data_IF_510517866985
#
_entry.id   IF_510517866985
#
_cell.length_a   1.000
_cell.length_b   1.000
_cell.length_c   1.000
_cell.angle_alpha   90.00
_cell.angle_beta   90.00
_cell.angle_gamma   90.00
#
_symmetry.space_group_name_H-M   'P 1'
#
loop_
_entity.id
_entity.type
_entity.pdbx_description
1 polymer ?
#
# COMPACT_ATOMS: atom_id res chain seq x y z
N UNK A 1 -15.27 -15.53 -20.86
CA UNK A 1 -16.06 -14.94 -19.58
C UNK A 1 -17.63 -14.47 -19.95
N UNK A 2 -18.24 -14.28 -19.25
CA UNK A 2 -19.59 -14.21 -19.52
C UNK A 2 -20.70 -12.54 -19.94
N UNK A 3 -21.17 -12.67 -20.82
CA UNK A 3 -22.09 -11.11 -20.64
C UNK A 3 -22.86 -11.57 -19.72
N UNK A 4 -23.17 -10.74 -19.10
CA UNK A 4 -24.34 -10.52 -18.07
C UNK A 4 -25.61 -9.83 -17.96
N UNK A 5 -26.79 -10.20 -17.92
CA UNK A 5 -27.86 -8.75 -17.48
C UNK A 5 -27.43 -7.28 -16.60
N UNK A 6 -27.79 -6.22 -16.83
CA UNK A 6 -27.76 -5.48 -16.18
C UNK A 6 -28.38 -5.32 -14.70
N UNK A 7 -27.33 -5.21 -13.79
CA UNK A 7 -27.74 -5.00 -12.56
C UNK A 7 -27.02 -4.76 -11.35
N UNK A 8 -27.73 -4.53 -10.27
CA UNK A 8 -27.96 -3.47 -8.83
C UNK A 8 -26.46 -4.17 -8.08
N UNK A 9 -25.82 -3.65 -7.50
CA UNK A 9 -24.97 -4.13 -6.81
C UNK A 9 -24.99 -3.36 -5.32
N UNK A 10 -25.72 -3.99 -3.94
CA UNK A 10 -25.41 -3.28 -3.17
C UNK A 10 -24.05 -3.69 -2.11
N UNK A 11 -23.96 -2.48 -1.45
CA UNK A 11 -22.88 -2.27 -0.59
C UNK A 11 -23.18 -1.42 0.42
N UNK A 12 -22.21 -1.38 1.50
CA UNK A 12 -22.17 -0.39 2.83
C UNK A 12 -22.07 0.94 2.38
N UNK A 13 -23.18 1.81 2.94
CA UNK A 13 -22.98 2.84 2.20
C UNK A 13 -23.03 3.81 0.47
N UNK A 14 -23.08 2.34 -0.35
CA UNK A 14 -23.09 3.03 -1.75
C UNK A 14 -24.15 1.84 -2.43
N UNK A 15 -24.45 2.01 -3.49
CA UNK A 15 -25.04 1.09 -4.42
C UNK A 15 -24.64 0.86 -5.77
N UNK A 16 -23.93 0.04 -7.10
CA UNK A 16 -23.69 0.59 -8.09
C UNK A 16 -25.32 -0.07 -8.52
N UNK A 17 -25.48 0.69 -9.24
CA UNK A 17 -26.57 1.16 -10.51
C UNK A 17 -26.25 0.77 -11.89
N UNK A 18 -27.23 0.44 -12.74
CA UNK A 18 -26.02 0.54 -14.03
C UNK A 18 -26.76 1.56 -14.72
N UNK A 19 -25.89 1.86 -15.16
CA UNK A 19 -25.86 3.12 -16.21
C UNK A 19 -26.67 3.95 -16.92
N UNK A 20 -27.81 4.84 -16.49
CA UNK A 20 -29.18 5.05 -17.18
C UNK A 20 -29.04 6.75 -17.50
N UNK A 21 -30.12 7.25 -18.20
CA UNK A 21 -29.86 8.65 -19.16
C UNK A 21 -30.21 9.50 -17.42
N UNK A 22 -31.11 8.83 -16.24
CA UNK A 22 -31.29 9.78 -14.93
C UNK A 22 -29.92 10.18 -14.63
N UNK A 23 -28.77 9.60 -15.09
CA UNK A 23 -27.22 10.53 -14.77
C UNK A 23 -26.55 11.02 -15.34
N UNK A 24 -27.33 11.69 -16.33
CA UNK A 24 -26.40 12.68 -17.42
C UNK A 24 -25.93 13.55 -17.41
N UNK A 25 -27.68 14.33 -16.44
CA UNK A 25 -27.02 15.74 -15.40
C UNK A 25 -26.64 15.89 -14.89
N UNK A 26 -26.38 14.80 -13.59
CA UNK A 26 -25.54 14.66 -12.31
C UNK A 26 -23.81 14.80 -13.15
N UNK A 27 -23.77 13.65 -13.82
CA UNK A 27 -22.53 13.14 -14.41
C UNK A 27 -21.81 14.32 -15.38
N UNK A 28 -22.84 15.25 -15.83
CA UNK A 28 -22.23 16.26 -16.69
C UNK A 28 -21.83 17.68 -15.64
N UNK A 29 -22.62 17.76 -14.18
CA UNK A 29 -22.56 18.73 -13.65
C UNK A 29 -20.59 18.32 -12.85
N UNK A 30 -20.85 16.90 -12.47
CA UNK A 30 -19.53 16.32 -11.95
C UNK A 30 -18.19 16.28 -12.63
N UNK A 31 -18.24 16.80 -14.47
CA UNK A 31 -17.23 16.39 -14.74
C UNK A 31 -16.64 18.02 -15.12
N UNK A 32 -17.91 18.96 -15.24
CA UNK A 32 -17.20 20.62 -15.18
C UNK A 32 -16.03 20.68 -14.72
N UNK A 33 -15.66 20.17 -13.59
CA UNK A 33 -14.48 20.45 -12.52
C UNK A 33 -13.12 19.99 -13.76
N UNK A 34 -12.43 21.14 -13.84
CA UNK A 34 -11.10 20.50 -14.53
C UNK A 34 -10.06 20.00 -14.07
N UNK A 35 -10.67 19.31 -12.64
CA UNK A 35 -9.52 18.57 -12.02
C UNK A 35 -9.40 17.41 -12.54
N UNK A 36 -10.69 16.70 -13.26
CA UNK A 36 -11.00 15.49 -14.13
C UNK A 36 -9.90 15.36 -15.18
N UNK A 37 -9.66 16.34 -15.78
CA UNK A 37 -8.51 16.27 -16.83
C UNK A 37 -7.52 16.02 -17.22
N UNK A 38 -6.98 16.32 -15.55
CA UNK A 38 -5.77 16.18 -15.25
C UNK A 38 -4.62 14.59 -15.34
N UNK A 39 -5.89 13.72 -14.95
CA UNK A 39 -5.41 12.37 -14.66
C UNK A 39 -6.17 11.92 -15.20
N UNK A 40 -6.86 11.72 -16.03
CA UNK A 40 -8.19 10.77 -16.56
C UNK A 40 -7.95 11.62 -18.57
N UNK A 41 -8.82 10.70 -19.00
CA UNK A 41 -9.07 10.78 -20.72
C UNK A 41 -10.26 11.72 -20.71
N UNK A 42 -10.68 12.09 -20.01
CA UNK A 42 -11.90 12.93 -20.06
C UNK A 42 -11.70 14.51 -20.31
N UNK A 43 -12.19 14.66 -21.25
CA UNK A 43 -12.10 16.20 -22.23
C UNK A 43 -13.11 17.19 -21.47
N UNK A 44 -12.15 18.50 -21.40
CA UNK A 44 -12.45 19.68 -20.91
C UNK A 44 -11.90 20.36 -21.93
N UNK A 45 -13.14 21.41 -22.07
CA UNK A 45 -14.62 21.11 -21.29
C UNK A 45 -15.52 20.31 -21.52
N UNK A 46 -15.81 19.67 -20.47
CA UNK A 46 -17.09 18.20 -20.80
C UNK A 46 -18.76 18.62 -21.21
N UNK A 47 -19.55 18.46 -22.28
CA UNK A 47 -20.16 19.03 -22.53
C UNK A 47 -21.49 18.21 -22.30
N UNK A 48 -23.06 17.88 -22.12
CA UNK A 48 -24.02 17.68 -22.16
C UNK A 48 -24.09 16.16 -22.74
N UNK A 49 -23.63 16.30 -24.00
CA UNK A 49 -23.65 15.58 -25.52
C UNK A 49 -22.75 14.37 -25.30
N UNK A 50 -21.87 14.50 -24.41
CA UNK A 50 -20.63 13.73 -23.90
C UNK A 50 -21.20 12.72 -22.83
N UNK A 51 -21.58 13.05 -22.09
CA UNK A 51 -22.95 12.38 -21.11
C UNK A 51 -23.59 11.66 -21.63
N UNK A 52 -24.03 12.24 -22.71
CA UNK A 52 -25.31 11.12 -23.23
C UNK A 52 -25.10 10.10 -24.39
N UNK A 53 -23.67 10.68 -24.63
CA UNK A 53 -22.79 9.36 -25.87
C UNK A 53 -22.10 8.70 -24.97
N UNK A 54 -21.52 8.96 -23.60
CA UNK A 54 -21.10 7.82 -22.88
C UNK A 54 -22.61 6.97 -22.06
N UNK A 55 -23.62 7.44 -21.94
CA UNK A 55 -24.47 6.65 -21.25
C UNK A 55 -25.35 6.06 -22.07
N UNK A 56 -25.32 6.14 -23.75
CA UNK A 56 -25.30 5.62 -24.88
C UNK A 56 -24.48 3.79 -24.83
N UNK A 57 -23.51 4.35 -24.65
CA UNK A 57 -22.55 3.46 -24.84
C UNK A 57 -22.64 2.41 -23.78
N UNK A 58 -23.02 2.43 -22.82
CA UNK A 58 -22.78 1.84 -21.15
C UNK A 58 -24.24 0.85 -21.46
N UNK A 59 -25.01 1.47 -22.16
CA UNK A 59 -25.86 0.11 -22.48
C UNK A 59 -25.75 -0.73 -23.49
N UNK A 60 -24.85 -1.05 -24.35
CA UNK A 60 -24.20 -1.94 -24.86
C UNK A 60 -22.73 -2.45 -24.15
N UNK A 61 -22.34 -1.80 -23.15
CA UNK A 61 -21.22 -2.80 -22.07
C UNK A 61 -21.78 -4.09 -22.00
N UNK A 62 -22.87 -3.94 -21.50
CA UNK A 62 -23.26 -5.76 -21.20
C UNK A 62 -23.13 -6.76 -21.91
N UNK A 63 -23.47 -6.42 -23.06
CA UNK A 63 -24.28 -7.63 -24.20
C UNK A 63 -22.56 -7.79 -24.55
N UNK A 64 -21.29 -6.82 -24.63
CA UNK A 64 -20.25 -7.00 -24.94
C UNK A 64 -19.20 -7.90 -23.40
N UNK A 65 -19.75 -7.94 -22.79
CA UNK A 65 -19.48 -8.64 -21.58
C UNK A 65 -18.28 -7.76 -20.91
N UNK A 66 -18.93 -6.56 -21.07
CA UNK A 66 -18.06 -5.35 -20.00
C UNK A 66 -19.42 -5.29 -18.84
N UNK A 67 -19.26 -3.94 -18.05
CA UNK A 67 -20.49 -3.68 -17.29
C UNK A 67 -19.97 -2.02 -16.97
N UNK A 68 -21.12 -1.53 -16.71
CA UNK A 68 -21.22 0.08 -16.53
C UNK A 68 -21.61 0.51 -16.05
N UNK A 69 -21.63 1.26 -14.18
CA UNK A 69 -22.07 1.23 -13.26
C UNK A 69 -22.58 3.03 -12.98
N UNK A 70 -23.30 3.74 -12.50
CA UNK A 70 -23.03 4.43 -11.59
C UNK A 70 -22.84 4.12 -9.87
N UNK A 71 -22.15 5.10 -9.60
CA UNK A 71 -21.88 4.91 -8.12
C UNK A 71 -22.96 5.98 -7.31
N UNK A 72 -24.19 5.15 -6.57
CA UNK A 72 -25.14 6.13 -5.71
C UNK A 72 -24.91 5.86 -3.86
N UNK A 73 -25.46 7.18 -3.72
CA UNK A 73 -25.35 7.05 -2.17
C UNK A 73 -26.60 5.84 -1.91
N UNK A 74 -26.08 4.93 -0.90
CA UNK A 74 -27.21 3.80 -0.29
C UNK A 74 -28.92 4.97 0.35
N UNK A 75 -29.93 4.48 -0.33
CA UNK A 75 -31.34 4.86 0.22
C UNK A 75 -30.74 7.20 -0.29
N UNK A 76 -30.10 7.35 -0.38
CA UNK A 76 -29.80 8.62 -1.11
C UNK A 76 -30.23 8.83 -2.59
N UNK A 77 -29.95 8.11 -3.52
CA UNK A 77 -29.57 8.04 -5.13
C UNK A 77 -28.57 8.72 -5.42
N UNK A 78 -28.13 9.49 -4.51
CA UNK A 78 -27.27 10.84 -4.70
C UNK A 78 -26.20 9.90 -5.64
N UNK A 79 -25.56 10.91 -7.14
CA UNK A 79 -24.86 10.21 -7.75
C UNK A 79 -23.37 10.55 -7.38
N UNK A 80 -22.49 9.47 -7.42
CA UNK A 80 -21.12 9.48 -6.09
C UNK A 80 -20.39 9.38 -7.11
N UNK A 81 -19.93 8.83 -7.99
CA UNK A 81 -19.33 8.54 -9.64
C UNK A 81 -19.75 7.77 -10.57
N UNK A 82 -18.72 6.94 -11.36
CA UNK A 82 -19.05 6.41 -11.77
C UNK A 82 -17.88 5.11 -12.17
N UNK A 83 -18.51 3.48 -12.19
CA UNK A 83 -16.86 2.69 -12.28
C UNK A 83 -17.39 2.08 -13.62
N UNK A 84 -16.73 1.27 -14.50
CA UNK A 84 -16.73 0.69 -15.33
C UNK A 84 -15.68 -0.59 -15.63
N UNK A 85 -16.00 -1.32 -16.35
CA UNK A 85 -15.47 -2.61 -16.86
C UNK A 85 -15.38 -3.29 -18.50
N UNK A 86 -14.38 -2.90 -19.08
CA UNK A 86 -14.38 -3.57 -20.23
C UNK A 86 -13.56 -4.28 -20.64
N UNK A 87 -14.04 -5.29 -21.45
CA UNK A 87 -13.30 -6.74 -22.04
C UNK A 87 -11.43 -6.23 -22.49
N UNK A 88 -10.70 -6.45 -22.53
CA UNK A 88 -9.75 -6.27 -22.73
C UNK A 88 -9.19 -7.26 -24.01
N UNK A 89 -8.94 -6.26 -25.44
CA UNK A 89 -9.06 -7.56 -26.47
C UNK A 89 -8.07 -8.03 -26.62
N UNK A 90 -8.36 -9.49 -27.26
CA UNK A 90 -6.77 -10.19 -27.25
C UNK A 90 -6.23 -10.96 -25.91
N UNK A 91 -6.88 -10.76 -24.89
CA UNK A 91 -6.39 -11.09 -24.00
C UNK A 91 -7.88 -11.85 -23.13
N UNK A 92 -8.13 -13.54 -23.12
CA UNK A 92 -9.28 -13.96 -22.52
C UNK A 92 -9.52 -13.58 -21.13
N UNK A 93 -10.62 -13.47 -21.24
CA UNK A 93 -11.52 -13.53 -19.64
C UNK A 93 -10.60 -12.22 -18.48
N UNK A 94 -9.94 -11.40 -19.50
CA UNK A 94 -9.35 -9.96 -18.39
C UNK A 94 -10.48 -8.85 -19.33
N UNK A 95 -10.49 -7.86 -17.62
CA UNK A 95 -11.16 -6.71 -17.60
C UNK A 95 -10.32 -5.72 -17.24
N UNK A 96 -10.88 -4.76 -17.93
CA UNK A 96 -9.92 -3.47 -17.59
C UNK A 96 -10.92 -2.39 -17.04
N UNK A 97 -10.31 -1.93 -15.80
CA UNK A 97 -11.24 -0.95 -14.87
C UNK A 97 -10.92 0.69 -15.06
N UNK A 98 -11.84 0.95 -15.37
CA UNK A 98 -12.14 2.62 -15.60
C UNK A 98 -12.92 2.80 -14.06
N UNK A 99 -12.96 4.09 -13.82
CA UNK A 99 -14.11 4.69 -12.83
C UNK A 99 -13.11 6.08 -12.46
N UNK A 100 -14.28 7.24 -12.20
CA UNK A 100 -14.05 8.47 -11.16
C UNK A 100 -15.22 8.62 -10.15
N UNK A 101 -14.80 9.28 -9.51
CA UNK A 101 -15.36 9.52 -8.20
C UNK A 101 -16.13 11.34 -8.05
N UNK A 102 -17.12 11.46 -7.77
CA UNK A 102 -17.65 13.24 -7.92
C UNK A 102 -16.52 13.69 -6.57
N UNK A 103 -16.52 15.08 -6.85
CA UNK A 103 -15.71 15.59 -6.49
C UNK A 103 -15.34 15.66 -4.51
N UNK A 104 -16.56 16.05 -4.08
CA UNK A 104 -16.99 16.36 -2.77
C UNK A 104 -17.12 15.06 -2.11
N UNK A 105 -17.53 13.72 -2.86
CA UNK A 105 -16.85 12.68 -2.40
C UNK A 105 -15.32 12.23 -2.24
N UNK A 106 -14.53 12.33 -2.60
CA UNK A 106 -13.06 11.95 -2.22
C UNK A 106 -12.43 12.12 -1.23
N UNK A 107 -11.73 11.04 -0.67
CA UNK A 107 -10.99 10.78 0.50
C UNK A 107 -11.95 9.90 1.27
N UNK A 108 -13.52 9.69 0.86
CA UNK A 108 -14.49 9.62 1.88
C UNK A 108 -14.37 7.69 1.79
N UNK A 109 -13.64 6.67 1.05
CA UNK A 109 -13.61 5.64 0.18
C UNK A 109 -14.78 5.12 -0.15
N UNK A 110 -15.15 6.00 -1.32
CA UNK A 110 -16.21 5.42 -2.02
C UNK A 110 -16.02 4.85 -2.69
N UNK A 111 -14.86 5.14 -3.90
CA UNK A 111 -14.11 4.01 -4.72
C UNK A 111 -13.68 3.19 -4.19
N UNK A 112 -13.04 2.84 -2.99
CA UNK A 112 -12.83 1.61 -2.63
C UNK A 112 -13.63 0.47 -2.69
N UNK A 113 -14.87 1.10 -2.17
CA UNK A 113 -15.78 0.23 -1.78
C UNK A 113 -16.67 -0.32 -3.00
N UNK A 114 -16.48 0.93 -4.25
CA UNK A 114 -16.98 0.21 -5.58
C UNK A 114 -16.32 -0.72 -6.14
N UNK A 115 -14.50 -0.34 -5.73
CA UNK A 115 -13.85 -1.34 -6.76
C UNK A 115 -13.74 -2.98 -5.80
N UNK A 116 -14.18 -2.78 -5.03
CA UNK A 116 -14.89 -4.17 -4.08
C UNK A 116 -15.73 -5.13 -4.90
N UNK A 117 -16.81 -4.14 -4.75
CA UNK A 117 -18.11 -4.68 -4.97
C UNK A 117 -17.75 -5.08 -7.16
N UNK A 118 -17.60 -4.33 -7.88
CA UNK A 118 -16.84 -4.31 -9.19
C UNK A 118 -16.04 -5.45 -9.24
N UNK A 119 -14.98 -5.74 -8.56
CA UNK A 119 -14.21 -6.78 -8.51
C UNK A 119 -15.05 -8.32 -7.67
N UNK A 120 -15.74 -8.06 -7.21
CA UNK A 120 -16.75 -9.55 -6.55
C UNK A 120 -17.46 -9.88 -7.87
N UNK A 121 -18.19 -9.03 -8.56
CA UNK A 121 -19.24 -9.15 -9.99
C UNK A 121 -18.21 -9.77 -10.74
N UNK A 122 -17.41 -9.24 -11.41
CA UNK A 122 -16.26 -9.51 -12.23
C UNK A 122 -15.76 -10.59 -11.71
N UNK A 123 -15.06 -11.58 -10.58
CA UNK A 123 -14.70 -13.06 -10.83
C UNK A 123 -16.20 -14.06 -10.48
N UNK A 124 -16.93 -13.66 -9.83
CA UNK A 124 -18.07 -14.30 -9.65
C UNK A 124 -19.30 -14.23 -10.40
N UNK A 125 -19.99 -13.67 -11.18
CA UNK A 125 -20.96 -13.68 -11.84
C UNK A 125 -20.49 -13.89 -13.87
N UNK A 126 -19.84 -12.76 -13.83
CA UNK A 126 -18.79 -12.83 -15.30
C UNK A 126 -17.43 -13.90 -15.59
N UNK A 127 -17.23 -14.65 -14.60
CA UNK A 127 -15.80 -15.48 -14.41
C UNK A 127 -14.98 -14.97 -15.41
N UNK A 128 -14.13 -13.58 -15.00
CA UNK A 128 -13.44 -13.09 -15.17
C UNK A 128 -11.88 -13.48 -14.68
N UNK A 129 -10.94 -14.00 -15.02
CA UNK A 129 -9.77 -14.16 -14.07
C UNK A 129 -8.83 -13.77 -13.85
N UNK A 130 -9.00 -11.95 -14.59
CA UNK A 130 -8.09 -11.00 -14.47
C UNK A 130 -8.73 -9.86 -13.64
N UNK A 131 -8.23 -9.10 -13.62
CA UNK A 131 -8.78 -7.47 -13.93
C UNK A 131 -7.79 -6.72 -13.54
N UNK A 132 -7.59 -5.68 -14.88
CA UNK A 132 -6.43 -4.79 -14.59
C UNK A 132 -6.81 -3.29 -14.44
N UNK A 133 -6.04 -2.24 -14.57
CA UNK A 133 -6.32 -1.04 -14.47
C UNK A 133 -4.71 -0.19 -14.62
N UNK A 134 -5.15 0.61 -14.90
CA UNK A 134 -4.00 1.77 -15.63
C UNK A 134 -4.57 3.23 -15.31
N UNK A 135 -3.21 4.35 -14.58
CA UNK A 135 -3.68 5.13 -13.99
C UNK A 135 -2.35 6.43 -14.70
N UNK A 136 -2.72 7.26 -14.30
CA UNK A 136 -1.20 7.95 -14.48
C UNK A 136 -0.49 8.13 -13.48
N UNK A 137 0.81 8.18 -13.51
CA UNK A 137 2.41 8.38 -12.23
C UNK A 137 1.17 9.28 -11.85
N UNK A 138 1.50 8.96 -10.40
CA UNK A 138 1.24 10.40 -9.35
C UNK A 138 -0.42 10.46 -9.37
N UNK A 139 -1.08 9.80 -10.17
CA UNK A 139 -2.71 9.61 -9.55
C UNK A 139 -3.14 9.00 -8.28
N UNK A 140 -2.08 8.96 -7.38
CA UNK A 140 -2.60 8.64 -5.53
C UNK A 140 -3.55 8.07 -5.22
N UNK A 141 -5.23 9.31 -5.35
CA UNK A 141 -5.86 8.80 -5.07
C UNK A 141 -6.53 7.63 -5.86
N UNK A 142 -6.45 7.36 -6.79
CA UNK A 142 -6.69 6.53 -7.96
C UNK A 142 -5.73 5.23 -7.75
N UNK A 143 -5.02 5.29 -7.57
CA UNK A 143 -3.77 4.16 -7.06
C UNK A 143 -4.25 3.67 -5.51
N UNK A 144 -4.78 4.16 -4.54
CA UNK A 144 -4.95 4.04 -3.14
C UNK A 144 -6.36 2.68 -3.61
N UNK A 145 -7.01 3.39 -4.42
CA UNK A 145 -8.34 2.93 -4.42
C UNK A 145 -8.03 1.01 -4.83
N UNK A 146 -7.43 0.65 -5.94
CA UNK A 146 -7.27 -0.50 -6.38
C UNK A 146 -6.32 -1.06 -5.50
N UNK A 147 -4.89 -0.34 -4.92
CA UNK A 147 -4.27 -1.07 -4.31
C UNK A 147 -4.81 -1.66 -2.72
N UNK A 148 -5.72 -0.78 -2.26
CA UNK A 148 -6.48 -1.27 -1.14
C UNK A 148 -7.43 -2.65 -1.61
N UNK A 149 -7.36 -2.73 -2.64
CA UNK A 149 -8.43 -4.34 -3.24
C UNK A 149 -7.79 -5.08 -3.86
N UNK A 150 -6.18 -5.27 -3.71
CA UNK A 150 -4.88 -6.16 -3.50
C UNK A 150 -4.86 -6.02 -5.26
N UNK A 151 -5.31 -4.78 -6.12
CA UNK A 151 -4.62 -4.59 -7.26
C UNK A 151 -3.13 -4.73 -7.01
N UNK A 152 -2.09 -5.36 -7.69
CA UNK A 152 -0.53 -5.36 -7.64
C UNK A 152 -0.26 -4.49 -8.44
N UNK A 153 0.75 -3.53 -8.39
CA UNK A 153 1.56 -2.55 -9.49
C UNK A 153 2.79 -3.46 -10.23
N UNK A 154 2.34 -3.97 -11.69
CA UNK A 154 3.19 -4.42 -12.52
C UNK A 154 4.34 -4.07 -13.41
N UNK A 155 4.40 -2.61 -13.22
CA UNK A 155 4.75 -1.58 -13.86
C UNK A 155 4.50 -0.32 -14.32
N UNK A 156 5.13 0.21 -15.60
CA UNK A 156 5.06 1.81 -15.94
C UNK A 156 5.02 1.56 -17.17
N UNK A 157 3.66 2.02 -17.83
CA UNK A 157 3.89 1.72 -19.46
C UNK A 157 3.95 3.48 -19.91
N UNK A 158 4.45 3.80 -21.11
CA UNK A 158 4.29 4.70 -22.18
C UNK A 158 3.40 4.96 -23.25
N UNK A 159 2.53 5.63 -22.73
CA UNK A 159 1.27 5.81 -23.75
C UNK A 159 0.93 6.73 -23.90
N UNK A 160 0.97 7.69 -25.18
CA UNK A 160 0.25 8.52 -25.94
C UNK A 160 1.01 9.46 -25.31
N UNK A 161 2.42 9.89 -24.86
CA UNK A 161 3.03 11.08 -24.14
C UNK A 161 3.20 10.35 -22.69
N UNK A 162 2.06 9.99 -21.71
CA UNK A 162 2.09 9.55 -20.85
C UNK A 162 2.84 8.40 -20.21
N UNK A 163 3.15 8.81 -18.81
CA UNK A 163 3.39 7.71 -17.97
C UNK A 163 2.29 7.10 -17.22
N UNK A 164 1.85 6.05 -17.81
CA UNK A 164 0.78 4.96 -16.44
C UNK A 164 1.50 3.70 -15.58
N UNK A 165 0.84 3.64 -14.46
CA UNK A 165 0.99 2.46 -13.87
C UNK A 165 0.19 1.51 -14.25
N UNK A 166 0.66 0.27 -14.50
CA UNK A 166 -0.13 -0.67 -15.34
C UNK A 166 -0.12 -1.71 -13.28
N UNK A 167 -1.42 -2.03 -13.45
CA UNK A 167 -1.92 -2.96 -12.12
C UNK A 167 -3.01 -3.61 -12.31
N UNK A 168 -2.62 -5.05 -11.73
CA UNK A 168 -3.67 -5.96 -11.93
C UNK A 168 -4.08 -7.27 -10.75
N UNK A 169 -5.15 -7.90 -11.05
CA UNK A 169 -5.32 -9.03 -9.84
C UNK A 169 -6.31 -9.89 -10.41
N UNK A 170 -5.57 -11.10 -9.87
CA UNK A 170 -6.19 -12.47 -10.09
C UNK A 170 -7.31 -12.76 -9.83
N UNK A 171 -8.19 -13.34 -10.12
CA UNK A 171 -9.72 -14.28 -9.15
C UNK A 171 -8.75 -14.81 -8.06
N UNK A 172 -7.86 -15.07 -8.25
CA UNK A 172 -7.13 -16.25 -7.49
C UNK A 172 -6.42 -15.12 -6.01
N UNK A 173 -5.64 -14.15 -6.38
CA UNK A 173 -5.09 -13.42 -5.54
C UNK A 173 -5.87 -13.13 -3.89
N UNK A 174 -5.50 -12.60 -3.26
CA UNK A 174 -6.28 -11.89 -2.17
C UNK A 174 -6.17 -10.34 -2.01
N UNK A 175 -7.68 -10.22 -1.73
CA UNK A 175 -8.28 -8.56 -2.21
C UNK A 175 -7.60 -8.22 -0.86
N UNK A 176 -6.08 -8.07 -0.96
CA UNK A 176 -5.33 -7.39 0.22
C UNK A 176 -4.29 -6.92 -0.30
N UNK A 177 -3.81 -5.72 0.25
CA UNK A 177 -2.89 -4.84 -0.18
C UNK A 177 -1.52 -6.37 -0.16
N UNK A 178 -0.75 -6.08 -1.29
CA UNK A 178 0.75 -7.40 -0.76
C UNK A 178 1.88 -6.56 -0.41
N UNK A 179 1.59 -5.28 -0.84
CA UNK A 179 3.15 -4.42 -0.54
C UNK A 179 2.21 -2.85 0.53
N UNK A 180 3.07 -2.54 1.23
CA UNK A 180 2.79 -1.39 1.93
C UNK A 180 2.49 -0.38 1.14
N UNK A 181 1.74 0.70 1.77
CA UNK A 181 0.97 2.11 0.98
C UNK A 181 2.74 3.18 0.64
N UNK A 182 2.96 3.67 -0.41
CA UNK A 182 4.10 3.72 -1.15
C UNK A 182 3.28 5.83 -1.88
N UNK A 183 2.67 5.82 -1.35
CA UNK A 183 1.86 7.14 -1.98
C UNK A 183 1.80 8.20 -0.92
N UNK A 184 1.75 9.56 -1.20
CA UNK A 184 1.04 10.65 -0.09
C UNK A 184 0.38 9.72 1.04
N UNK A 185 0.49 11.04 2.05
CA UNK A 185 -0.27 10.76 2.94
C UNK A 185 -0.10 9.42 3.90
N UNK A 186 0.64 8.60 3.92
CA UNK A 186 1.10 7.64 4.02
C UNK A 186 2.76 8.15 5.31
N UNK A 187 2.76 8.97 5.43
CA UNK A 187 4.40 10.14 6.15
C UNK A 187 5.34 9.08 5.87
N UNK A 188 5.52 8.44 4.69
CA UNK A 188 6.54 8.08 3.87
C UNK A 188 7.00 8.38 2.50
N UNK A 189 8.19 8.98 2.41
CA UNK A 189 8.47 8.88 1.42
C UNK A 189 8.59 7.62 0.68
N UNK A 190 8.75 7.69 -1.24
CA UNK A 190 8.46 6.55 -2.15
C UNK A 190 8.54 5.21 -1.62
N UNK A 191 8.13 4.22 -1.69
CA UNK A 191 8.75 2.86 -1.34
C UNK A 191 10.09 2.60 -1.93
N UNK A 192 10.75 2.72 -0.44
CA UNK A 192 11.99 2.32 -0.35
C UNK A 192 12.44 0.79 -1.17
N UNK A 193 13.44 0.22 -1.99
CA UNK A 193 13.72 -0.82 -2.29
C UNK A 193 13.87 -1.98 -1.31
N UNK A 194 13.17 -3.34 -0.74
CA UNK A 194 13.45 -3.90 0.59
C UNK A 194 14.48 -4.56 0.18
N UNK A 195 15.09 -4.72 -1.05
CA UNK A 195 16.48 -5.15 -1.20
C UNK A 195 17.88 -4.06 -0.81
N UNK A 196 17.16 -3.49 -0.47
CA UNK A 196 18.35 -2.18 0.00
C UNK A 196 18.03 -1.57 1.47
N UNK A 197 18.17 -2.42 2.50
CA UNK A 197 17.96 -2.24 3.90
C UNK A 197 18.22 -0.79 4.41
N UNK A 198 19.62 -0.88 4.15
CA UNK A 198 19.65 0.75 4.78
C UNK A 198 19.19 2.21 4.53
N UNK A 199 18.75 1.86 3.23
CA UNK A 199 17.40 3.02 2.69
C UNK A 199 16.65 2.76 3.52
N UNK A 200 15.87 1.44 3.85
CA UNK A 200 14.57 1.52 4.68
C UNK A 200 15.01 2.29 6.20
N UNK A 201 15.98 1.83 6.79
CA UNK A 201 16.96 2.97 7.95
C UNK A 201 16.79 4.22 8.07
N UNK A 202 17.48 4.35 6.81
CA UNK A 202 17.43 6.21 6.53
C UNK A 202 16.30 6.78 6.34
N UNK A 203 15.20 6.25 5.47
CA UNK A 203 13.48 6.94 5.52
C UNK A 203 13.20 6.95 6.98
N UNK A 204 13.11 5.85 7.95
CA UNK A 204 12.93 5.76 9.33
C UNK A 204 13.32 6.92 9.77
N UNK A 205 14.82 7.04 9.55
CA UNK A 205 15.88 8.34 10.39
C UNK A 205 15.06 10.03 9.93
N UNK A 206 14.57 9.59 8.55
CA UNK A 206 14.57 11.08 8.25
C UNK A 206 13.01 11.46 8.68
N UNK A 207 12.14 10.19 8.56
CA UNK A 207 10.46 10.55 9.33
C UNK A 207 10.46 11.37 10.74
N UNK A 208 11.65 10.08 11.29
CA UNK A 208 11.58 10.43 12.63
C UNK A 208 12.59 11.82 13.22
N UNK A 209 12.80 12.26 12.50
CA UNK A 209 13.66 13.35 12.61
C UNK A 209 14.93 12.40 13.77
N UNK A 210 15.19 11.65 13.61
CA UNK A 210 16.44 10.66 14.10
C UNK A 210 18.08 11.20 13.58
N UNK A 211 18.79 11.05 14.29
CA UNK A 211 20.16 11.44 13.53
C UNK A 211 20.74 10.66 12.37
N UNK A 212 21.21 11.45 11.41
CA UNK A 212 21.72 10.36 10.13
C UNK A 212 22.91 11.25 9.52
N UNK A 213 23.86 10.76 10.19
CA UNK A 213 25.31 11.13 10.15
C UNK A 213 26.13 10.85 8.88
N UNK A 214 25.11 9.95 8.09
CA UNK A 214 25.68 9.76 6.49
C UNK A 214 25.33 10.49 5.82
N UNK A 215 23.83 11.35 5.95
CA UNK A 215 23.60 12.48 5.07
C UNK A 215 24.01 13.61 5.63
N UNK A 216 24.95 13.56 6.63
CA UNK A 216 25.54 14.51 7.21
C UNK A 216 27.14 14.65 6.76
N UNK A 217 27.25 13.65 5.92
CA UNK A 217 28.66 13.80 5.96
C UNK A 217 30.10 13.10 6.84
N UNK A 218 29.19 13.08 8.20
CA UNK A 218 30.20 13.28 8.98
C UNK A 218 31.32 11.90 9.08
N UNK A 219 32.55 12.16 9.75
CA UNK A 219 33.12 11.42 9.88
C UNK A 219 32.79 10.06 10.83
N UNK A 220 33.01 8.67 10.38
CA UNK A 220 32.34 7.56 11.48
C UNK A 220 33.33 7.56 12.95
N UNK A 221 32.04 7.52 13.87
CA UNK A 221 32.57 7.69 15.34
C UNK A 221 31.57 6.57 16.15
N UNK A 222 32.01 6.39 17.42
CA UNK A 222 31.34 5.53 18.27
C UNK A 222 31.49 6.66 19.68
N UNK A 223 31.74 7.82 18.95
CA UNK A 223 31.51 9.03 20.53
C UNK A 223 30.34 9.52 20.30
N UNK A 224 29.18 9.27 20.64
CA UNK A 224 28.04 9.69 20.36
C UNK A 224 26.90 9.88 21.58
N UNK A 225 26.28 10.40 22.16
CA UNK A 225 25.25 10.89 23.03
C UNK A 225 24.16 9.23 23.22
N UNK A 226 23.86 8.75 21.90
CA UNK A 226 22.83 7.78 21.44
C UNK A 226 23.18 6.25 21.67
N UNK A 227 25.18 6.02 21.83
CA UNK A 227 25.58 4.69 21.60
C UNK A 227 25.03 3.86 22.51
N UNK A 228 24.49 4.11 23.56
CA UNK A 228 24.39 3.14 24.45
C UNK A 228 23.01 2.28 24.20
N UNK A 229 21.53 3.29 23.66
CA UNK A 229 20.69 2.89 23.59
C UNK A 229 20.59 2.39 22.25
N UNK A 230 21.81 2.29 21.15
CA UNK A 230 21.50 1.85 19.84
C UNK A 230 22.39 0.47 19.88
N UNK A 231 23.11 0.34 21.33
CA UNK A 231 23.63 -0.81 21.38
C UNK A 231 22.72 -1.69 22.45
N UNK A 232 21.61 -1.66 22.83
CA UNK A 232 20.93 -1.87 23.82
C UNK A 232 19.29 -2.31 22.92
N UNK A 233 19.08 -1.65 21.79
CA UNK A 233 18.09 -2.23 20.76
C UNK A 233 18.95 -3.17 19.85
N UNK A 234 19.90 -3.25 19.82
CA UNK A 234 20.34 -4.42 18.86
C UNK A 234 20.63 -5.59 19.83
N UNK A 235 20.49 -5.42 21.10
CA UNK A 235 20.73 -6.75 21.90
C UNK A 235 19.45 -7.20 22.16
N UNK A 236 18.34 -6.20 22.47
CA UNK A 236 17.06 -6.63 22.55
C UNK A 236 16.64 -7.56 21.46
N UNK A 237 16.82 -7.58 20.28
CA UNK A 237 16.47 -7.90 18.92
C UNK A 237 16.84 -9.06 18.40
N UNK A 238 18.29 -9.46 19.15
CA UNK A 238 18.74 -10.67 19.98
C UNK A 238 18.12 -11.32 20.61
N UNK A 239 18.01 -11.06 21.84
CA UNK A 239 17.37 -11.70 22.93
C UNK A 239 16.28 -12.24 22.03
N UNK A 240 15.20 -11.19 21.61
CA UNK A 240 14.11 -12.19 20.85
C UNK A 240 14.29 -12.99 20.02
N UNK A 241 15.08 -13.27 19.08
CA UNK A 241 15.62 -14.04 18.37
C UNK A 241 15.87 -15.11 18.97
N UNK A 242 16.66 -15.23 19.84
CA UNK A 242 16.93 -16.33 20.91
C UNK A 242 16.00 -16.76 21.52
N UNK A 243 14.90 -15.88 22.03
CA UNK A 243 13.81 -16.17 22.51
C UNK A 243 12.53 -17.52 21.69
N UNK A 244 12.89 -16.62 20.27
CA UNK A 244 11.75 -17.43 19.46
C UNK A 244 12.41 -18.85 19.34
N UNK A 245 13.78 -19.06 19.29
CA UNK A 245 14.62 -19.90 18.66
C UNK A 245 14.58 -21.42 19.92
N UNK A 246 14.90 -20.69 21.23
CA UNK A 246 15.02 -21.84 22.25
C UNK A 246 14.59 -21.68 23.88
N UNK A 247 13.46 -20.23 23.56
CA UNK A 247 12.25 -20.08 24.56
C UNK A 247 12.83 -18.93 25.44
N UNK A 248 11.62 -18.73 26.33
CA UNK A 248 12.06 -17.62 27.01
C UNK A 248 12.58 -17.29 28.60
N UNK A 249 13.39 -18.92 28.49
CA UNK A 249 14.88 -18.46 29.59
C UNK A 249 15.80 -18.07 29.23
N UNK A 250 15.97 -18.61 27.84
CA UNK A 250 17.37 -18.10 26.67
C UNK A 250 17.14 -16.97 26.47
N UNK A 251 16.55 -16.15 26.22
CA UNK A 251 15.75 -14.71 26.18
C UNK A 251 16.67 -13.98 27.23
N UNK A 252 15.80 -14.35 28.30
CA UNK A 252 16.12 -13.76 29.69
C UNK A 252 17.75 -13.70 29.91
N UNK A 253 18.30 -14.82 29.67
CA UNK A 253 20.03 -15.35 29.92
C UNK A 253 20.68 -13.84 28.98
N UNK A 254 20.23 -13.78 27.75
CA UNK A 254 20.68 -12.82 26.63
C UNK A 254 20.73 -11.11 27.37
N UNK A 255 19.42 -10.98 27.63
CA UNK A 255 18.90 -9.73 28.38
C UNK A 255 19.89 -9.95 29.75
N UNK A 256 20.26 -10.35 30.29
CA UNK A 256 20.88 -10.13 31.46
C UNK A 256 22.73 -10.00 31.25
N UNK A 257 22.53 -10.80 30.61
CA UNK A 257 24.37 -10.81 30.28
C UNK A 257 24.79 -9.62 28.75
N UNK A 258 23.39 -8.51 28.46
CA UNK A 258 24.09 -7.76 27.67
C UNK A 258 23.67 -6.16 28.60
N UNK A 259 22.22 -6.42 29.36
CA UNK A 259 23.14 -5.53 30.99
C UNK A 259 24.43 -5.21 31.76
N UNK A 260 24.73 -6.88 31.90
CA UNK A 260 26.20 -6.79 32.31
C UNK A 260 27.30 -6.42 32.06
N UNK A 261 27.52 -6.23 30.29
CA UNK A 261 28.23 -6.23 29.92
C UNK A 261 27.93 -4.63 29.34
N UNK A 262 27.31 -4.00 29.40
CA UNK A 262 27.36 -2.37 29.36
C UNK A 262 27.81 -1.89 31.04
N UNK A 263 26.95 -2.40 32.15
CA UNK A 263 27.64 -2.03 33.22
C UNK A 263 29.55 -1.94 33.29
N UNK A 264 30.03 -2.93 32.87
CA UNK A 264 31.17 -3.33 32.14
C UNK A 264 31.93 -2.37 30.77
N UNK A 265 31.11 -1.30 30.80
CA UNK A 265 31.67 -0.12 30.00
C UNK A 265 33.24 0.23 30.29
N UNK A 266 34.19 -0.33 29.45
CA UNK A 266 35.66 0.14 29.39
C UNK A 266 35.76 1.31 29.09
N UNK A 267 35.16 1.94 28.31
CA UNK A 267 35.17 3.33 27.63
C UNK A 267 35.80 3.15 26.18
N UNK A 268 36.00 1.81 25.66
CA UNK A 268 36.61 0.95 24.20
C UNK A 268 35.78 1.65 23.02
N UNK A 269 36.55 2.03 22.09
CA UNK A 269 35.39 2.56 21.53
C UNK A 269 36.44 2.79 19.71
N UNK A 270 36.64 1.37 19.14
CA UNK A 270 36.93 1.35 18.43
C UNK A 270 35.67 1.10 17.05
N UNK A 271 35.92 1.81 16.19
CA UNK A 271 34.81 2.27 15.54
C UNK A 271 35.19 1.03 14.12
N UNK A 272 35.98 0.91 13.91
CA UNK A 272 36.68 -0.09 13.13
C UNK A 272 36.26 -1.75 12.91
N UNK A 273 36.66 -2.31 14.05
CA UNK A 273 35.73 -3.71 14.46
C UNK A 273 34.51 -3.46 14.93
N UNK A 274 33.88 -2.04 15.52
CA UNK A 274 32.89 -2.52 15.43
C UNK A 274 31.78 -1.90 14.22
N UNK A 275 32.23 -1.35 13.02
CA UNK A 275 32.19 -1.77 11.47
C UNK A 275 32.04 -2.65 11.19
N UNK A 276 32.96 -3.79 10.94
CA UNK A 276 33.04 -4.86 10.82
C UNK A 276 32.48 -5.89 11.54
N UNK A 277 32.04 -6.01 12.44
CA UNK A 277 30.68 -6.52 13.33
C UNK A 277 29.59 -6.13 13.36
N UNK A 278 28.99 -5.06 12.86
CA UNK A 278 27.88 -5.09 12.51
C UNK A 278 27.93 -5.30 10.90
N UNK A 279 28.20 -5.36 10.00
CA UNK A 279 28.46 -6.08 9.22
C UNK A 279 28.38 -7.60 9.16
N UNK A 280 29.45 -8.04 9.39
CA UNK A 280 29.22 -9.72 10.14
C UNK A 280 27.65 -10.04 10.67
N UNK A 281 27.24 -9.13 11.55
CA UNK A 281 26.16 -9.40 12.66
C UNK A 281 24.73 -9.13 10.71
N UNK A 282 24.70 -8.32 10.04
CA UNK A 282 23.99 -8.27 8.77
C UNK A 282 23.88 -9.38 8.00
N UNK A 283 25.44 -10.15 7.72
CA UNK A 283 25.64 -11.12 6.66
C UNK A 283 24.93 -12.67 7.44
N UNK A 284 24.89 -12.73 8.74
CA UNK A 284 24.78 -13.96 8.88
C UNK A 284 23.23 -14.24 9.41
N UNK A 285 22.83 -13.17 9.81
CA UNK A 285 21.12 -12.52 9.80
C UNK A 285 20.68 -12.81 8.47
N UNK A 286 21.11 -12.52 7.35
CA UNK A 286 20.27 -13.27 6.11
C UNK A 286 20.80 -14.86 6.00
N UNK A 287 22.09 -14.80 6.34
CA UNK A 287 22.39 -16.50 6.18
C UNK A 287 21.66 -17.69 6.73
N UNK A 288 20.95 -17.37 8.10
CA UNK A 288 20.05 -17.58 9.10
C UNK A 288 18.73 -17.62 8.29
N UNK A 289 18.11 -16.47 7.70
CA UNK A 289 17.00 -16.28 6.95
C UNK A 289 16.92 -17.32 5.72
N UNK A 290 18.40 -17.63 4.75
CA UNK A 290 18.43 -18.14 3.95
C UNK A 290 18.38 -19.50 4.04
N UNK A 291 18.87 -20.50 5.27
CA UNK A 291 18.52 -21.09 5.50
C UNK A 291 17.27 -21.84 5.95
N UNK A 292 16.53 -21.31 6.39
CA UNK A 292 15.36 -20.85 7.04
C UNK A 292 14.22 -20.72 5.71
N UNK A 293 14.60 -20.47 4.79
CA UNK A 293 13.38 -20.57 3.74
C UNK A 293 12.62 -19.37 4.44
N UNK A 294 13.11 -18.22 4.65
CA UNK A 294 12.70 -16.66 4.97
C UNK A 294 13.13 -16.23 3.86
N UNK A 295 12.69 -15.14 3.20
CA UNK A 295 12.26 -14.06 2.53
C UNK A 295 12.66 -12.62 3.37
N UNK A 296 13.53 -12.22 4.33
CA UNK A 296 13.91 -11.48 4.75
C UNK A 296 13.87 -10.07 4.65
N UNK A 297 13.77 -9.62 2.89
CA UNK A 297 13.66 -8.52 2.27
C UNK A 297 12.00 -8.21 2.35
N UNK A 298 10.78 -9.15 1.98
CA UNK A 298 9.67 -8.80 2.25
C UNK A 298 9.23 -8.83 3.51
N UNK A 299 9.73 -9.47 4.88
CA UNK A 299 9.45 -9.03 6.43
C UNK A 299 10.66 -7.74 6.23
N UNK A 300 11.33 -7.59 5.90
CA UNK A 300 11.88 -5.90 6.04
C UNK A 300 10.65 -5.10 5.77
N UNK A 301 9.98 -5.42 4.37
CA UNK A 301 9.11 -4.41 4.22
C UNK A 301 7.87 -4.25 5.30
N UNK A 302 7.59 -5.10 5.67
CA UNK A 302 6.59 -5.38 6.39
C UNK A 302 6.73 -4.41 7.74
N UNK A 303 8.11 -5.13 8.37
CA UNK A 303 8.64 -3.70 9.17
C UNK A 303 8.40 -2.94 9.53
N UNK A 304 9.15 -1.81 7.95
CA UNK A 304 9.28 -0.86 7.77
C UNK A 304 8.01 -0.25 7.37
N UNK A 305 6.83 -0.78 7.13
CA UNK A 305 5.30 -0.36 7.06
C UNK A 305 5.06 0.15 8.48
N UNK A 306 5.40 -0.92 9.08
CA UNK A 306 4.49 -0.83 10.39
C UNK A 306 5.22 0.31 11.03
N UNK A 307 6.99 0.36 10.89
CA UNK A 307 7.34 1.61 11.66
C UNK A 307 6.78 3.11 10.97
N UNK A 308 6.48 3.06 9.89
CA UNK A 308 6.01 4.61 9.14
C UNK A 308 4.62 4.27 9.85
N UNK A 309 3.49 3.21 9.92
CA UNK A 309 2.68 3.86 10.49
C UNK A 309 2.21 4.62 12.26
N UNK A 310 3.49 4.27 12.49
CA UNK A 310 3.98 5.03 14.23
C UNK A 310 3.55 6.47 13.81
N UNK A 311 3.35 7.31 12.62
CA UNK A 311 3.04 9.07 12.45
C UNK A 311 1.67 9.37 13.31
N UNK A 312 1.29 10.28 13.37
CA UNK A 312 0.00 10.85 14.14
C UNK A 312 -0.10 11.17 12.87
N UNK A 313 -2.06 11.40 12.94
CA UNK A 313 -3.14 11.33 11.56
C UNK A 313 -2.48 13.17 10.75
N UNK A 314 -1.82 13.69 11.46
CA UNK A 314 -1.17 15.35 11.26
C UNK A 314 0.28 14.86 10.11
N UNK A 315 0.78 14.03 10.46
CA UNK A 315 2.36 13.83 10.42
C UNK A 315 3.06 14.24 11.42
N UNK A 316 2.59 14.55 12.61
CA UNK A 316 3.87 14.80 13.81
C UNK A 316 4.38 13.54 14.53
N UNK A 317 5.45 13.34 14.57
CA UNK A 317 6.17 12.55 15.56
C UNK A 317 5.91 12.93 16.95
N UNK A 318 5.51 11.78 17.79
CA UNK A 318 5.52 12.05 19.39
C UNK A 318 6.43 10.78 19.95
N UNK A 319 7.63 11.43 20.42
CA UNK A 319 8.66 10.71 21.43
C UNK A 319 7.98 10.34 22.65
N UNK A 320 8.88 9.09 23.30
CA UNK A 320 8.51 9.04 24.89
C UNK A 320 9.28 9.89 25.23
N UNK A 321 9.84 10.37 26.85
CA UNK A 321 10.68 10.20 27.40
C UNK A 321 12.25 9.62 27.15
N UNK A 322 11.84 8.32 27.01
CA UNK A 322 13.29 7.51 26.50
C UNK A 322 13.64 7.82 24.63
N UNK A 323 13.10 8.95 24.46
CA UNK A 323 13.57 8.76 23.25
C UNK A 323 12.81 7.71 21.95
N UNK A 324 11.79 6.92 22.12
CA UNK A 324 11.67 5.78 21.57
C UNK A 324 10.01 6.61 20.77
N UNK A 325 9.95 6.35 19.87
CA UNK A 325 8.58 6.56 18.53
C UNK A 325 7.38 5.97 19.14
N UNK A 326 6.51 7.25 19.69
CA UNK A 326 5.03 6.68 20.43
C UNK A 326 4.44 6.02 18.77
N UNK A 327 3.59 5.45 19.33
CA UNK A 327 2.14 4.66 18.34
C UNK A 327 1.21 5.73 18.07
N UNK A 328 0.87 6.41 17.00
CA UNK A 328 0.04 7.20 16.30
C UNK A 328 -1.62 6.33 16.60
N UNK A 329 -2.53 6.55 16.45
CA UNK A 329 -3.77 6.31 16.04
C UNK A 329 -4.13 5.27 14.82
N UNK A 330 -3.25 5.29 13.93
CA UNK A 330 -2.88 4.91 12.98
C UNK A 330 -1.95 3.44 12.29
N UNK A 331 -1.04 3.21 14.06
CA UNK A 331 -0.06 1.89 13.65
C UNK A 331 -1.08 0.76 14.06
N UNK A 332 0.14 0.19 12.84
CA UNK A 332 -0.83 -1.70 12.83
C UNK A 332 0.58 -2.32 12.74
N UNK A 333 0.59 -3.36 13.49
CA UNK A 333 2.08 -4.26 13.52
C UNK A 333 2.44 -4.90 12.13
N UNK A 334 3.53 -5.26 11.95
CA UNK A 334 4.09 -5.94 10.96
C UNK A 334 3.23 -7.26 10.55
N UNK A 335 2.57 -7.36 9.45
CA UNK A 335 2.07 -8.73 9.27
C UNK A 335 3.18 -9.52 8.62
N UNK A 336 4.10 -10.52 9.57
CA UNK A 336 5.00 -11.22 9.44
C UNK A 336 4.49 -12.75 8.75
N UNK A 337 3.52 -13.07 8.83
CA UNK A 337 2.36 -14.49 8.67
C UNK A 337 2.69 -14.32 7.03
N UNK A 338 1.96 -12.67 6.67
CA UNK A 338 1.74 -12.73 5.15
C UNK A 338 3.28 -12.58 4.34
N UNK A 339 4.18 -11.93 4.91
CA UNK A 339 5.89 -12.01 4.54
C UNK A 339 6.30 -13.69 3.88
N UNK A 340 5.72 -14.49 4.90
CA UNK A 340 6.16 -16.02 4.91
C UNK A 340 5.17 -16.53 3.92
N UNK A 341 3.84 -16.13 3.48
CA UNK A 341 3.43 -16.87 3.05
C UNK A 341 2.38 -17.87 3.69
N UNK A 342 2.14 -17.69 4.37
CA UNK A 342 1.49 -18.68 5.66
C UNK A 342 -0.15 -18.05 5.93
N UNK A 343 -0.25 -17.91 4.64
CA UNK A 343 -2.00 -18.00 5.28
C UNK A 343 -2.88 -18.23 5.72
N UNK A 344 -3.87 -17.47 6.27
CA UNK A 344 -4.47 -17.34 7.18
C UNK A 344 -5.32 -18.87 7.56
N UNK A 345 -4.63 -19.91 8.09
CA UNK A 345 -5.51 -20.98 8.64
C UNK A 345 -6.62 -20.67 9.30
N UNK A 346 -7.86 -20.56 8.93
CA UNK A 346 -9.50 -20.24 9.80
C UNK A 346 -9.29 -20.71 11.53
N UNK A 347 -9.47 -20.09 12.13
CA UNK A 347 -9.63 -19.83 13.48
C UNK A 347 -10.71 -19.43 14.05
#
# INVERSE_FOLDING_TARGET
>A
MRAIEPLTVPGPGIELVPMGEEFIDPMTAVLQDRAYSRFTTIPWPFERSMAEANVAAAAGSWERGGCDWAIVGEGTGEFLGRIEMRPVPLIPDCLELGYFTAKDHWGQGVMTRAVALALDTAFTAMGATRVQWYGDEGNWGSWKAVWRNGLRREGVQRRAGRRLWAAGVLATDPREPDTPWDGPGAGAPAALDPGRPMGLVRQFHQTYSVPDRLAEHAAPTLDYERLGMRVALVSEEYAELIGAVYGPAARSLVEEAARAAADADEGVRDVVEAADALADLVYVAYGMAVESGIDLDRVLAEVQASNLSKLMPDGTVRLRGDGKVLKGPGFFPPNVRRALGLGGGAG
#
